data_IF_570366175797
#
_entry.id   IF_570366175797
#
_cell.length_a   1.000
_cell.length_b   1.000
_cell.length_c   1.000
_cell.angle_alpha   90.00
_cell.angle_beta   90.00
_cell.angle_gamma   90.00
#
_symmetry.space_group_name_H-M   'P 1'
#
loop_
_entity.id
_entity.type
_entity.pdbx_description
1 polymer ?
#
# COMPACT_ATOMS: atom_id res chain seq x y z
N UNK A 1 -2.90 -19.45 -21.78
CA UNK A 1 -1.80 -19.75 -20.90
C UNK A 1 -1.04 -18.31 -20.71
N UNK A 2 -0.86 -17.69 -19.97
CA UNK A 2 0.24 -16.44 -19.73
C UNK A 2 -0.65 -15.30 -19.20
N UNK A 3 0.00 -15.50 -18.09
CA UNK A 3 0.37 -14.01 -16.90
C UNK A 3 1.17 -14.17 -16.58
N UNK A 4 2.35 -13.11 -16.99
CA UNK A 4 3.55 -12.54 -16.01
C UNK A 4 3.31 -12.25 -14.41
N UNK A 5 3.74 -12.53 -13.76
CA UNK A 5 3.57 -11.88 -12.33
C UNK A 5 4.38 -11.23 -11.88
N UNK A 6 3.47 -10.14 -11.75
CA UNK A 6 4.18 -8.32 -11.84
C UNK A 6 5.39 -8.24 -10.99
N UNK A 7 6.63 -9.08 -11.19
CA UNK A 7 7.89 -8.55 -10.79
C UNK A 7 8.61 -8.00 -11.82
N UNK A 8 8.86 -6.58 -11.14
CA UNK A 8 9.80 -5.20 -12.21
C UNK A 8 11.09 -6.26 -12.44
N UNK A 9 11.79 -7.08 -12.46
CA UNK A 9 13.00 -7.80 -12.12
C UNK A 9 13.84 -7.07 -11.60
N UNK A 10 13.78 -6.52 -10.82
CA UNK A 10 14.29 -5.62 -9.82
C UNK A 10 14.63 -6.39 -8.36
N UNK A 11 15.81 -6.50 -7.61
CA UNK A 11 16.30 -7.15 -6.32
C UNK A 11 15.62 -6.04 -5.38
N UNK A 12 14.94 -5.58 -5.36
CA UNK A 12 14.45 -4.81 -4.16
C UNK A 12 12.98 -4.77 -3.68
N UNK A 13 12.09 -6.05 -4.26
CA UNK A 13 10.99 -6.87 -4.11
C UNK A 13 10.79 -7.68 -2.74
N UNK A 14 11.66 -8.11 -1.70
CA UNK A 14 11.69 -8.76 -1.19
C UNK A 14 10.50 -8.55 0.14
N UNK A 15 10.24 -6.88 0.19
CA UNK A 15 9.07 -6.50 1.19
C UNK A 15 8.17 -6.31 0.76
N UNK A 16 7.30 -6.69 -1.14
CA UNK A 16 6.61 -6.35 -1.07
C UNK A 16 5.54 -7.49 -1.42
N UNK A 17 4.12 -6.75 -1.10
CA UNK A 17 3.38 -7.77 -0.83
C UNK A 17 1.99 -7.43 -1.93
N UNK A 18 1.09 -8.60 -2.41
CA UNK A 18 0.05 -7.87 -2.90
C UNK A 18 -1.25 -8.09 -2.12
N UNK A 19 -2.12 -7.19 -1.99
CA UNK A 19 -3.65 -7.39 -1.80
C UNK A 19 -4.87 -8.23 -2.71
N UNK A 20 -5.46 -9.38 -2.29
CA UNK A 20 -6.23 -9.96 -3.28
C UNK A 20 -7.45 -9.38 -3.64
N UNK A 21 -7.20 -8.49 -5.12
CA UNK A 21 -8.14 -7.63 -5.35
C UNK A 21 -9.91 -8.26 -5.21
N UNK A 22 -10.13 -9.53 -5.56
CA UNK A 22 -11.48 -10.01 -5.51
C UNK A 22 -12.02 -9.82 -3.78
N UNK A 23 -11.15 -9.89 -2.71
CA UNK A 23 -11.52 -10.11 -1.58
C UNK A 23 -11.37 -9.06 -0.97
N UNK A 24 -10.57 -7.91 -1.51
CA UNK A 24 -10.27 -6.46 -0.83
C UNK A 24 -12.11 -5.67 -1.28
N UNK A 25 -12.54 -5.56 -2.14
CA UNK A 25 -13.76 -5.68 -2.86
C UNK A 25 -15.22 -6.30 -1.85
N UNK A 26 -15.35 -7.68 -1.98
CA UNK A 26 -15.84 -8.49 -1.62
C UNK A 26 -15.27 -9.37 -0.23
N UNK A 27 -15.19 -8.95 1.01
CA UNK A 27 -14.84 -9.30 1.99
C UNK A 27 -14.75 -10.80 1.86
N UNK A 28 -14.44 -11.62 2.43
CA UNK A 28 -14.74 -13.02 2.89
C UNK A 28 -14.98 -12.90 4.51
N UNK A 29 -16.23 -14.03 4.80
CA UNK A 29 -16.54 -14.17 6.50
C UNK A 29 -15.30 -15.18 6.79
N UNK A 30 -14.47 -14.59 8.30
CA UNK A 30 -13.46 -15.32 8.36
C UNK A 30 -13.68 -15.95 9.76
N UNK A 31 -13.96 -16.81 10.33
CA UNK A 31 -14.14 -16.75 12.18
C UNK A 31 -12.97 -16.54 12.83
N UNK A 32 -13.44 -15.86 13.87
CA UNK A 32 -12.38 -15.06 14.45
C UNK A 32 -10.71 -16.26 15.32
N UNK A 33 -11.60 -17.42 15.39
CA UNK A 33 -10.84 -18.55 16.03
C UNK A 33 -10.03 -18.86 14.98
N UNK A 34 -10.11 -18.73 13.78
CA UNK A 34 -9.00 -19.35 12.50
C UNK A 34 -7.68 -18.17 12.54
N UNK A 35 -7.71 -17.00 12.99
CA UNK A 35 -6.88 -15.97 13.04
C UNK A 35 -5.83 -15.39 13.79
N UNK A 36 -6.74 -16.03 15.30
CA UNK A 36 -5.64 -16.04 16.52
C UNK A 36 -4.76 -16.51 16.45
N UNK A 37 -3.72 -17.69 16.06
CA UNK A 37 -2.48 -18.36 16.02
C UNK A 37 -1.94 -17.71 14.85
N UNK A 38 -2.33 -17.53 14.05
CA UNK A 38 -1.86 -16.69 12.85
C UNK A 38 -0.51 -15.49 12.85
N UNK A 39 0.75 -15.95 12.19
CA UNK A 39 1.60 -14.92 12.56
C UNK A 39 0.84 -13.53 12.07
N UNK A 40 1.48 -12.38 13.08
CA UNK A 40 1.25 -11.17 12.53
C UNK A 40 2.43 -10.11 11.96
N UNK A 41 2.17 -9.30 11.08
CA UNK A 41 3.17 -8.66 10.71
C UNK A 41 2.76 -6.90 9.79
N UNK A 42 2.85 -5.95 10.11
CA UNK A 42 2.55 -4.93 9.97
C UNK A 42 3.04 -4.82 8.18
N UNK A 43 1.68 -4.29 7.30
CA UNK A 43 1.55 -3.55 6.45
C UNK A 43 1.42 -2.47 6.10
N UNK A 44 2.39 -1.82 5.68
CA UNK A 44 2.02 -0.36 5.00
C UNK A 44 1.49 -0.13 3.78
N UNK A 45 0.16 0.29 3.30
CA UNK A 45 -0.71 0.27 2.48
C UNK A 45 -0.10 1.94 1.81
N UNK A 46 -0.17 1.86 0.49
CA UNK A 46 -0.06 3.58 -0.05
C UNK A 46 -0.16 3.06 -1.83
N UNK A 47 -0.22 4.86 -2.49
CA UNK A 47 -0.09 4.16 -4.00
C UNK A 47 1.26 3.80 -4.89
N UNK A 48 2.76 4.33 -3.86
CA UNK A 48 3.66 3.98 -4.20
C UNK A 48 4.49 3.75 -3.01
N UNK A 49 5.85 3.19 -2.97
CA UNK A 49 6.72 2.96 -1.83
C UNK A 49 7.27 4.73 -1.35
N UNK A 50 7.41 5.92 -1.88
CA UNK A 50 7.75 7.19 -1.71
C UNK A 50 6.85 7.77 -1.30
N UNK A 51 5.42 7.53 -1.51
CA UNK A 51 4.13 8.21 -0.69
C UNK A 51 3.85 7.82 0.66
N UNK A 52 4.20 6.50 0.91
CA UNK A 52 4.26 5.61 2.15
C UNK A 52 5.09 6.29 3.46
N UNK A 53 6.16 6.48 2.51
CA UNK A 53 7.27 6.65 4.17
C UNK A 53 7.68 8.12 3.48
N UNK A 54 6.71 9.40 2.97
CA UNK A 54 6.97 10.34 3.14
C UNK A 54 6.77 11.04 4.16
N UNK A 55 8.47 12.20 4.14
CA UNK A 55 8.31 13.05 5.71
C UNK A 55 9.04 11.90 6.23
N UNK A 56 9.93 11.05 6.53
CA UNK A 56 10.34 9.89 7.77
C UNK A 56 11.89 9.95 6.99
N UNK A 57 12.58 9.72 7.74
CA UNK A 57 13.87 9.93 8.41
C UNK A 57 14.60 8.45 7.53
N UNK A 58 15.82 8.61 6.48
CA UNK A 58 16.23 7.07 6.66
C UNK A 58 16.17 5.97 7.48
N UNK A 59 16.36 6.31 9.03
CA UNK A 59 16.46 5.40 10.00
C UNK A 59 14.91 4.81 10.22
N UNK A 60 14.11 5.65 9.90
CA UNK A 60 12.38 5.53 10.18
C UNK A 60 12.57 4.39 9.25
N UNK A 61 12.56 4.63 8.20
CA UNK A 61 12.40 3.54 6.44
C UNK A 61 13.07 2.71 7.18
N UNK A 62 14.29 2.47 7.21
CA UNK A 62 14.99 1.06 7.40
C UNK A 62 14.03 0.40 8.41
N UNK A 63 13.74 0.91 9.46
CA UNK A 63 12.94 0.54 10.81
C UNK A 63 11.92 -0.11 10.19
N UNK A 64 10.79 0.04 9.11
CA UNK A 64 9.43 0.07 8.38
C UNK A 64 10.12 -1.50 7.81
N UNK A 65 11.03 -1.44 6.94
CA UNK A 65 11.73 -2.48 5.70
C UNK A 65 11.94 -3.33 7.06
N UNK A 66 12.69 -3.36 8.43
CA UNK A 66 12.84 -4.60 8.92
C UNK A 66 11.83 -5.21 9.43
N UNK A 67 10.36 -4.15 9.86
CA UNK A 67 9.57 -4.57 10.39
C UNK A 67 7.92 -4.78 10.32
N UNK A 68 8.01 -4.79 8.46
CA UNK A 68 6.86 -4.78 7.95
C UNK A 68 6.82 -4.77 6.45
N UNK A 69 5.91 -5.18 5.99
CA UNK A 69 6.06 -4.82 4.17
C UNK A 69 5.08 -4.09 3.97
N UNK A 70 5.01 -4.13 2.25
CA UNK A 70 4.68 -3.18 1.39
C UNK A 70 3.67 -3.04 0.99
N UNK A 71 2.70 -2.77 0.81
CA UNK A 71 1.43 -2.84 -0.89
C UNK A 71 1.02 -1.72 -1.29
N UNK A 72 1.26 -1.95 -2.85
CA UNK A 72 1.31 -0.90 -3.43
C UNK A 72 0.01 -1.34 -4.39
N UNK A 73 -0.25 -2.64 -4.49
CA UNK A 73 -1.24 -2.89 -5.68
C UNK A 73 -1.95 -4.08 -5.21
N UNK A 74 -3.32 -4.20 -5.43
CA UNK A 74 -3.71 -5.64 -5.80
C UNK A 74 -3.17 -6.64 -7.13
N UNK A 75 -3.59 -7.70 -6.59
CA UNK A 75 -3.25 -9.11 -7.35
C UNK A 75 -4.89 -9.47 -8.01
N UNK A 76 -5.53 -9.70 -9.34
CA UNK A 76 -6.59 -10.29 -9.33
C UNK A 76 -5.97 -12.07 -9.86
N UNK A 77 -6.46 -13.18 -9.38
CA UNK A 77 -5.77 -14.26 -9.27
C UNK A 77 -6.44 -14.89 -10.29
N UNK A 78 -7.51 -14.40 -11.18
CA UNK A 78 -8.60 -14.85 -11.81
C UNK A 78 -7.68 -14.73 -13.55
N UNK A 79 -7.65 -13.04 -13.61
CA UNK A 79 -6.84 -12.29 -14.45
C UNK A 79 -5.22 -12.51 -14.63
N UNK A 80 -4.99 -12.73 -13.14
CA UNK A 80 -3.85 -13.24 -13.45
C UNK A 80 -2.77 -11.64 -13.27
N UNK A 81 -3.60 -10.52 -13.51
CA UNK A 81 -3.27 -9.17 -13.70
C UNK A 81 -2.74 -8.50 -12.30
N UNK A 82 -1.68 -7.45 -12.15
CA UNK A 82 -2.32 -6.21 -11.43
C UNK A 82 -3.09 -5.74 -11.42
N UNK A 83 -3.40 -5.07 -10.36
CA UNK A 83 -4.95 -3.83 -9.95
C UNK A 83 -4.36 -3.06 -9.17
N UNK A 84 -5.19 -1.80 -9.70
CA UNK A 84 -5.07 -0.56 -8.39
C UNK A 84 -5.36 -1.74 -7.06
N UNK A 85 -4.77 -0.77 -5.64
CA UNK A 85 -5.01 -1.01 -4.60
C UNK A 85 -6.49 -0.77 -4.37
N UNK A 86 -6.97 -1.31 -3.65
CA UNK A 86 -8.97 -1.26 -2.86
C UNK A 86 -8.49 0.24 -2.48
N UNK A 87 -9.39 1.36 -2.52
CA UNK A 87 -9.35 2.86 -1.88
C UNK A 87 -9.65 2.69 -0.42
N UNK A 88 -10.27 1.45 0.55
CA UNK A 88 -10.26 1.38 1.38
C UNK A 88 -9.05 1.21 2.11
N UNK A 89 -8.26 -0.15 1.37
CA UNK A 89 -7.04 -0.47 2.21
C UNK A 89 -5.95 0.79 2.08
N UNK A 90 -6.44 1.66 1.19
CA UNK A 90 -5.36 3.36 1.11
C UNK A 90 -5.93 4.33 1.34
N UNK A 91 -6.83 4.86 2.20
CA UNK A 91 -7.24 6.14 2.30
C UNK A 91 -6.85 7.45 1.99
N UNK A 92 -6.40 8.10 0.67
CA UNK A 92 -6.12 9.40 0.21
C UNK A 92 -5.85 10.42 1.64
N UNK A 93 -5.27 10.53 2.32
CA UNK A 93 -4.87 11.80 3.22
C UNK A 93 -5.38 12.98 2.26
N UNK A 94 -6.49 13.62 2.88
CA UNK A 94 -7.14 14.96 2.63
C UNK A 94 -6.18 15.44 1.90
N UNK A 95 -6.02 16.17 0.85
CA UNK A 95 -5.20 17.30 0.78
C UNK A 95 -4.89 18.09 1.49
N UNK A 96 -4.27 19.05 2.62
CA UNK A 96 -3.81 19.86 3.20
C UNK A 96 -4.30 21.43 2.20
N UNK A 97 -5.34 21.60 2.51
CA UNK A 97 -5.41 22.82 1.91
C UNK A 97 -4.34 23.71 2.14
N UNK A 98 -4.12 24.18 0.79
CA UNK A 98 -3.05 25.12 0.82
C UNK A 98 -3.11 26.26 1.50
N UNK A 99 -3.02 27.42 2.35
CA UNK A 99 -2.89 28.29 2.96
C UNK A 99 -2.63 29.51 1.60
N UNK A 100 -3.66 29.81 0.37
CA UNK A 100 -2.95 31.11 -0.06
C UNK A 100 -2.32 32.33 0.52
N UNK A 101 -1.02 32.49 0.53
CA UNK A 101 -0.50 33.98 0.91
C UNK A 101 -1.83 34.76 -0.10
N UNK A 102 -2.49 35.49 0.84
CA UNK A 102 -2.88 36.60 -0.01
C UNK A 102 -2.11 38.15 -0.61
N UNK A 103 -1.53 37.79 -1.47
CA UNK A 103 -0.75 39.35 -2.53
C UNK A 103 -1.43 40.06 -1.78
N UNK A 104 -0.95 41.06 -0.93
CA UNK A 104 -1.07 42.19 -0.27
C UNK A 104 -0.94 43.18 -1.40
N UNK A 105 -1.50 43.83 -2.45
CA UNK A 105 -1.59 45.07 -3.33
C UNK A 105 -1.14 46.19 -2.51
N UNK A 106 0.33 46.97 -2.58
CA UNK A 106 0.59 48.11 -1.92
C UNK A 106 0.11 48.75 -2.98
N UNK A 107 -0.21 50.09 -3.15
CA UNK A 107 -0.24 51.28 -3.52
C UNK A 107 -0.26 51.53 -5.27
#
# INVERSE_FOLDING_TARGET
MGGSFPLNGTYFQVNEVFSNHRSSHNPIHVKREQLWNLQRCMVFFGTSVPTIFRGLTTEEIQHCFWRGVVCVRGFDRETRAPRPLCPHLHIVARPKVRKTAATEQVL
#
